data_IF_960615326520
#
_entry.id   IF_960615326520
#
_cell.length_a   1.000
_cell.length_b   1.000
_cell.length_c   1.000
_cell.angle_alpha   90.00
_cell.angle_beta   90.00
_cell.angle_gamma   90.00
#
_symmetry.space_group_name_H-M   'P 1'
#
loop_
_entity.id
_entity.type
_entity.pdbx_description
1 polymer ?
#
# COMPACT_ATOMS: atom_id res chain seq x y z
N UNK A 1 3.30 -1.24 -44.25
CA UNK A 1 3.94 -1.97 -45.44
C UNK A 1 5.05 -1.55 -45.73
N UNK A 2 6.09 -2.07 -46.07
CA UNK A 2 7.34 -1.91 -46.17
C UNK A 2 8.09 -2.07 -47.27
N UNK A 3 7.69 -2.88 -48.13
CA UNK A 3 7.22 -2.96 -49.36
C UNK A 3 5.93 -3.42 -49.90
N UNK A 4 5.52 -2.62 -50.97
CA UNK A 4 4.06 -2.98 -51.99
C UNK A 4 3.47 -4.12 -52.55
N UNK A 5 5.31 -5.07 -53.37
CA UNK A 5 4.96 -5.26 -53.88
C UNK A 5 5.06 -5.36 -55.50
N UNK A 6 5.43 -5.75 -56.54
CA UNK A 6 5.06 -5.37 -57.91
C UNK A 6 4.71 -6.71 -58.81
N UNK A 7 3.42 -6.75 -59.18
CA UNK A 7 3.18 -7.65 -60.33
C UNK A 7 4.34 -7.31 -62.01
N UNK A 8 4.77 -8.91 -61.88
CA UNK A 8 5.75 -9.13 -62.84
C UNK A 8 4.42 -9.48 -63.79
N UNK A 9 5.62 -8.83 -65.54
CA UNK A 9 4.91 -9.07 -66.93
C UNK A 9 5.35 -10.74 -67.16
N UNK A 10 4.40 -11.46 -67.43
CA UNK A 10 4.57 -12.85 -67.64
C UNK A 10 5.60 -13.67 -66.74
N UNK A 11 5.84 -13.16 -65.15
CA UNK A 11 6.20 -13.94 -64.02
C UNK A 11 7.61 -13.20 -64.25
N UNK A 12 7.91 -12.15 -64.97
CA UNK A 12 9.51 -11.39 -65.15
C UNK A 12 8.87 -10.51 -64.31
N UNK A 13 10.31 -10.10 -63.15
CA UNK A 13 9.98 -8.89 -62.18
C UNK A 13 8.94 -8.99 -61.17
N UNK A 14 8.29 -9.69 -60.79
CA UNK A 14 7.39 -9.69 -59.80
C UNK A 14 8.52 -9.60 -58.56
N UNK A 15 7.94 -8.91 -57.51
CA UNK A 15 8.49 -8.61 -56.41
C UNK A 15 7.41 -8.84 -55.19
N UNK A 16 7.76 -9.81 -53.97
CA UNK A 16 6.76 -10.05 -53.10
C UNK A 16 6.59 -8.44 -52.40
N UNK A 17 5.59 -8.30 -51.84
CA UNK A 17 5.55 -7.40 -50.81
C UNK A 17 6.14 -7.90 -49.52
N UNK A 18 6.57 -6.88 -48.75
CA UNK A 18 7.25 -7.56 -46.93
C UNK A 18 6.27 -6.64 -46.18
N UNK A 19 5.57 -6.77 -45.39
CA UNK A 19 4.83 -6.22 -44.52
C UNK A 19 5.56 -6.33 -43.16
N UNK A 20 5.57 -5.60 -42.23
CA UNK A 20 6.23 -5.73 -40.83
C UNK A 20 4.99 -5.26 -39.90
N UNK A 21 4.46 -6.38 -39.27
CA UNK A 21 3.34 -6.35 -38.65
C UNK A 21 4.05 -6.12 -36.96
N UNK A 22 4.15 -5.10 -36.11
CA UNK A 22 4.46 -4.77 -34.99
C UNK A 22 2.91 -5.32 -33.79
N UNK A 23 3.00 -5.93 -33.18
CA UNK A 23 2.27 -6.46 -32.31
C UNK A 23 2.00 -5.53 -30.96
N UNK A 24 0.85 -4.68 -30.97
CA UNK A 24 1.35 -3.76 -30.09
C UNK A 24 0.64 -4.84 -28.45
N UNK A 25 1.88 -5.11 -27.73
CA UNK A 25 1.85 -5.83 -26.32
C UNK A 25 0.58 -5.05 -25.72
N UNK A 26 -0.81 -5.32 -25.15
CA UNK A 26 -1.52 -4.86 -24.22
C UNK A 26 -0.92 -4.26 -22.55
N UNK A 27 -1.20 -3.44 -21.96
CA UNK A 27 -0.79 -3.14 -20.82
C UNK A 27 -0.70 -4.95 -19.74
N UNK A 28 -2.15 -4.73 -19.85
CA UNK A 28 -1.75 -5.94 -19.23
C UNK A 28 -1.33 -7.25 -19.92
N UNK A 29 -1.06 -7.49 -20.87
CA UNK A 29 0.64 -8.30 -21.23
C UNK A 29 1.28 -8.20 -20.94
N UNK A 30 1.69 -6.96 -20.67
CA UNK A 30 3.26 -6.51 -20.07
C UNK A 30 2.98 -7.00 -18.23
N UNK A 31 1.94 -6.70 -17.65
CA UNK A 31 1.93 -6.93 -16.18
C UNK A 31 1.91 -8.70 -16.24
N UNK A 32 1.56 -9.08 -16.93
CA UNK A 32 1.45 -10.65 -16.53
C UNK A 32 2.34 -11.55 -16.97
N UNK A 33 3.22 -11.21 -18.24
CA UNK A 33 4.63 -11.67 -18.67
C UNK A 33 5.79 -10.98 -17.72
N UNK A 34 5.44 -9.85 -17.19
CA UNK A 34 6.34 -9.58 -15.87
C UNK A 34 6.47 -10.16 -14.63
N UNK A 35 4.94 -10.57 -14.14
CA UNK A 35 4.92 -11.39 -13.00
C UNK A 35 5.44 -12.91 -13.12
N UNK A 36 4.94 -13.14 -14.31
CA UNK A 36 5.27 -14.47 -14.80
C UNK A 36 6.98 -15.06 -14.46
N UNK A 37 7.75 -14.46 -15.05
CA UNK A 37 8.91 -14.30 -14.99
C UNK A 37 9.66 -14.50 -14.09
N UNK A 38 9.00 -13.46 -12.93
CA UNK A 38 9.82 -12.74 -11.74
C UNK A 38 9.16 -13.85 -10.49
N UNK A 39 7.80 -14.50 -10.65
CA UNK A 39 7.78 -15.73 -9.99
C UNK A 39 8.65 -16.87 -10.21
N UNK A 40 8.73 -17.48 -11.65
CA UNK A 40 9.50 -18.30 -12.18
C UNK A 40 10.59 -18.27 -11.81
N UNK A 41 11.77 -17.34 -12.24
CA UNK A 41 12.84 -16.69 -11.15
C UNK A 41 12.86 -17.07 -9.65
N UNK A 42 11.80 -16.92 -9.00
CA UNK A 42 12.21 -17.27 -7.67
C UNK A 42 11.63 -18.95 -7.42
N UNK A 43 11.46 -19.53 -8.17
CA UNK A 43 10.92 -21.04 -8.25
C UNK A 43 8.91 -20.89 -7.64
N UNK A 44 8.05 -19.78 -7.27
CA UNK A 44 7.33 -19.52 -7.18
C UNK A 44 5.94 -19.97 -8.28
N UNK A 45 5.75 -21.11 -8.42
CA UNK A 45 4.44 -21.87 -8.96
C UNK A 45 2.85 -21.06 -8.15
N UNK A 46 2.18 -20.08 -9.29
CA UNK A 46 1.27 -19.38 -8.86
C UNK A 46 0.20 -19.01 -10.20
N UNK A 47 -1.07 -19.15 -10.36
CA UNK A 47 -1.62 -18.77 -11.36
C UNK A 47 -2.18 -17.05 -11.58
N UNK A 48 -1.93 -16.26 -12.52
CA UNK A 48 -2.20 -14.76 -12.58
C UNK A 48 -3.74 -14.69 -13.70
N UNK A 49 -4.41 -14.20 -12.59
CA UNK A 49 -6.19 -13.92 -12.83
C UNK A 49 -6.52 -12.02 -13.57
N UNK A 50 -5.89 -11.75 -14.68
CA UNK A 50 -6.16 -10.42 -15.39
C UNK A 50 -6.91 -9.78 -15.59
N UNK A 51 -7.33 -8.60 -15.54
CA UNK A 51 -7.95 -7.67 -16.42
C UNK A 51 -7.73 -6.12 -16.56
N UNK A 52 -8.13 -5.78 -18.03
CA UNK A 52 -7.40 -4.31 -18.02
C UNK A 52 -9.53 -3.58 -18.19
N UNK A 53 -9.44 -2.75 -17.50
CA UNK A 53 -10.49 -1.57 -17.56
C UNK A 53 -10.31 -0.51 -17.19
N UNK A 54 -10.50 0.47 -17.55
CA UNK A 54 -10.88 1.84 -17.56
C UNK A 54 -8.88 2.29 -16.94
N UNK A 55 -8.50 2.50 -17.86
CA UNK A 55 -7.11 2.73 -17.83
C UNK A 55 -6.33 2.22 -16.67
N UNK A 56 -6.87 1.03 -16.37
CA UNK A 56 -6.64 0.04 -14.99
C UNK A 56 -6.35 -1.31 -15.07
N UNK A 57 -4.90 -1.88 -14.75
CA UNK A 57 -4.77 -3.05 -14.90
C UNK A 57 -4.91 -3.62 -13.31
N UNK A 58 -5.47 -5.11 -13.35
CA UNK A 58 -5.73 -5.76 -11.81
C UNK A 58 -5.28 -6.90 -11.71
N UNK A 59 -4.29 -7.34 -11.45
CA UNK A 59 -4.45 -9.12 -11.24
C UNK A 59 -4.48 -9.82 -10.17
N UNK A 60 -4.95 -10.71 -9.92
CA UNK A 60 -5.18 -11.48 -9.10
C UNK A 60 -4.20 -12.36 -9.12
N UNK A 61 -3.49 -12.78 -7.82
CA UNK A 61 -2.29 -13.95 -7.76
C UNK A 61 -3.30 -15.02 -7.18
N UNK A 62 -3.11 -16.25 -7.87
CA UNK A 62 -3.42 -17.74 -7.21
C UNK A 62 -2.78 -18.51 -6.97
N UNK A 63 -2.64 -19.35 -5.78
CA UNK A 63 -1.44 -20.58 -5.86
C UNK A 63 -2.36 -20.70 -4.27
N UNK A 64 -1.37 -22.11 -3.76
CA UNK A 64 -1.48 -22.67 -2.95
C UNK A 64 -1.21 -21.47 -1.34
N UNK A 65 -0.96 -21.88 0.10
CA UNK A 65 -0.21 -21.21 0.97
C UNK A 65 0.51 -20.98 1.20
N UNK A 66 1.57 -21.70 0.39
CA UNK A 66 2.74 -21.98 0.58
C UNK A 66 3.38 -20.67 -0.31
N UNK A 67 2.97 -20.81 -1.49
CA UNK A 67 3.52 -19.61 -2.74
C UNK A 67 2.34 -18.46 -2.19
N UNK A 68 1.19 -18.47 -2.03
CA UNK A 68 0.85 -17.14 -1.64
C UNK A 68 1.53 -16.74 -0.82
N UNK A 69 1.99 -17.34 0.39
CA UNK A 69 2.66 -16.30 1.60
C UNK A 69 3.79 -15.91 1.31
N UNK A 70 4.81 -16.64 0.12
CA UNK A 70 6.16 -15.63 -0.38
C UNK A 70 5.87 -14.59 -1.10
N UNK A 71 4.56 -14.62 -1.71
CA UNK A 71 4.54 -13.22 -2.60
C UNK A 71 3.65 -12.76 -1.94
N UNK A 72 3.13 -12.78 -0.83
CA UNK A 72 2.66 -11.77 0.18
C UNK A 72 3.98 -11.09 0.79
N UNK A 73 4.44 -11.74 1.51
CA UNK A 73 6.06 -11.72 2.06
C UNK A 73 5.81 -10.92 3.19
N UNK A 74 6.70 -10.40 4.24
CA UNK A 74 6.66 -10.00 5.82
C UNK A 74 5.59 -8.50 5.42
N UNK A 75 4.53 -8.62 6.42
CA UNK A 75 3.66 -7.74 5.98
C UNK A 75 2.68 -7.25 4.53
N UNK A 76 3.05 -7.34 3.53
CA UNK A 76 3.07 -7.37 2.45
C UNK A 76 4.00 -6.67 1.88
N UNK A 77 5.20 -6.53 2.53
CA UNK A 77 6.12 -5.68 1.33
C UNK A 77 6.29 -6.14 0.01
N UNK A 78 6.56 -7.93 -0.04
CA UNK A 78 7.01 -8.08 -1.39
C UNK A 78 5.15 -7.77 -2.45
N UNK A 79 4.35 -8.34 -1.86
CA UNK A 79 3.46 -8.05 -2.69
C UNK A 79 3.43 -6.46 -3.15
N UNK A 80 3.81 -5.12 -2.39
CA UNK A 80 3.63 -4.01 -2.48
C UNK A 80 5.09 -3.58 -3.43
N UNK A 81 5.85 -4.52 -3.34
CA UNK A 81 6.95 -4.60 -4.07
C UNK A 81 6.97 -4.72 -5.50
N UNK A 82 6.21 -6.19 -5.77
CA UNK A 82 5.53 -6.46 -6.87
C UNK A 82 4.87 -5.41 -7.89
N UNK A 83 3.87 -4.95 -7.42
CA UNK A 83 2.72 -3.87 -7.49
C UNK A 83 3.84 -2.90 -8.12
N UNK A 84 4.79 -2.30 -7.38
CA UNK A 84 5.46 -1.08 -8.16
C UNK A 84 6.33 -1.24 -8.97
N UNK A 85 6.91 -2.43 -8.78
CA UNK A 85 7.61 -2.60 -9.86
C UNK A 85 7.23 -2.99 -11.06
N UNK A 86 5.56 -3.57 -11.16
CA UNK A 86 4.76 -3.82 -12.26
C UNK A 86 4.57 -2.43 -12.79
N UNK A 87 3.97 -1.74 -11.76
CA UNK A 87 3.46 -0.80 -12.42
C UNK A 87 4.45 0.32 -13.19
N UNK A 88 5.70 0.06 -12.97
CA UNK A 88 6.98 0.72 -13.73
C UNK A 88 7.04 0.06 -15.60
N UNK A 89 7.15 -1.21 -15.10
CA UNK A 89 7.10 -1.93 -16.42
C UNK A 89 5.75 -1.59 -17.21
N UNK A 90 4.62 -1.62 -16.88
CA UNK A 90 3.05 -1.54 -17.73
C UNK A 90 3.72 0.32 -18.08
N UNK A 91 3.65 0.57 -17.63
CA UNK A 91 3.74 2.32 -17.67
C UNK A 91 5.21 2.67 -18.60
N UNK A 92 5.61 2.04 -18.82
CA UNK A 92 6.93 2.43 -19.70
C UNK A 92 6.91 2.57 -21.37
N UNK A 93 6.54 4.12 -21.35
CA UNK A 93 6.40 3.65 -22.83
C UNK A 93 4.98 4.42 -23.22
N UNK A 94 3.88 4.64 -22.06
CA UNK A 94 2.54 5.03 -22.48
C UNK A 94 2.86 6.57 -22.60
N UNK A 95 1.91 7.21 -22.91
CA UNK A 95 1.04 8.66 -22.83
C UNK A 95 0.33 8.94 -21.36
N UNK A 96 -0.49 7.97 -21.10
CA UNK A 96 -1.54 7.81 -19.88
C UNK A 96 -0.42 7.32 -19.02
N UNK A 97 -0.96 7.44 -17.75
CA UNK A 97 -0.44 6.65 -16.62
C UNK A 97 -1.73 5.48 -16.33
N UNK A 98 -1.22 4.26 -16.31
CA UNK A 98 -2.38 3.15 -16.18
C UNK A 98 -2.16 2.73 -14.89
N UNK A 99 -2.74 2.97 -13.95
CA UNK A 99 -3.31 2.23 -12.79
C UNK A 99 -3.01 0.69 -12.53
N UNK A 100 -2.04 0.25 -11.89
CA UNK A 100 -2.34 -1.19 -11.59
C UNK A 100 -2.15 -1.53 -10.27
N UNK A 101 -2.81 -2.60 -9.38
CA UNK A 101 -3.18 -2.88 -8.70
C UNK A 101 -3.14 -4.62 -8.52
N UNK A 102 -2.04 -5.08 -7.58
CA UNK A 102 -2.35 -6.66 -7.56
C UNK A 102 -2.00 -7.13 -6.31
N UNK A 103 -3.33 -8.13 -6.25
CA UNK A 103 -3.67 -8.67 -4.73
C UNK A 103 -3.83 -10.09 -5.04
N UNK A 104 -3.93 -11.04 -3.86
CA UNK A 104 -3.37 -12.23 -3.77
C UNK A 104 -4.88 -12.44 -2.31
N UNK A 105 -5.87 -13.26 -2.48
CA UNK A 105 -6.86 -13.49 -1.69
C UNK A 105 -7.36 -12.51 -0.77
N UNK A 106 -7.29 -11.63 -1.56
CA UNK A 106 -7.59 -9.96 -0.75
C UNK A 106 -7.31 -9.86 0.77
N UNK A 107 -5.62 -10.25 0.46
CA UNK A 107 -4.84 -9.84 1.46
C UNK A 107 -4.92 -8.79 2.15
N UNK A 108 -5.10 -7.25 1.28
CA UNK A 108 -4.79 -6.29 1.30
C UNK A 108 -6.32 -5.99 2.79
N UNK A 109 -7.62 -6.67 2.30
CA UNK A 109 -8.34 -6.35 3.00
C UNK A 109 -8.30 -6.86 4.55
N UNK A 110 -8.20 -7.97 4.52
CA UNK A 110 -7.74 -9.44 5.45
C UNK A 110 -6.57 -8.49 6.11
N UNK A 111 -5.62 -8.22 6.25
CA UNK A 111 -4.85 -7.55 7.02
C UNK A 111 -5.03 -6.54 7.78
N UNK A 112 -5.75 -5.56 6.55
CA UNK A 112 -6.20 -4.18 7.27
C UNK A 112 -7.67 -4.90 8.68
N UNK A 113 -8.28 -5.39 8.85
CA UNK A 113 -9.09 -5.89 9.59
C UNK A 113 -8.08 -6.37 10.76
N UNK A 114 -7.25 -7.09 10.92
CA UNK A 114 -6.20 -7.38 11.53
C UNK A 114 -5.67 -6.50 12.39
N UNK A 115 -5.25 -5.04 11.50
CA UNK A 115 -4.80 -3.89 12.22
C UNK A 115 -5.62 -3.68 12.95
N UNK A 116 -7.01 -3.50 12.62
CA UNK A 116 -8.14 -2.96 13.34
C UNK A 116 -8.01 -3.75 14.72
N UNK A 117 -8.42 -4.48 14.47
CA UNK A 117 -8.31 -5.85 15.56
C UNK A 117 -7.17 -5.33 17.01
N UNK A 118 -5.92 -5.57 16.16
CA UNK A 118 -5.15 -5.43 17.16
C UNK A 118 -5.09 -3.51 17.61
N UNK A 119 -5.19 -2.79 17.17
CA UNK A 119 -5.44 -1.41 17.55
C UNK A 119 -6.49 -1.27 18.51
N UNK A 120 -7.90 -1.71 18.62
CA UNK A 120 -8.77 -1.88 19.68
C UNK A 120 -8.00 -2.41 20.56
N UNK A 121 -7.82 -3.81 20.46
CA UNK A 121 -7.20 -4.41 21.68
C UNK A 121 -6.10 -3.91 22.32
N UNK A 122 -5.04 -3.56 21.72
CA UNK A 122 -3.70 -2.88 22.67
C UNK A 122 -4.65 -1.26 23.14
N UNK A 123 -5.38 -0.69 22.40
CA UNK A 123 -5.88 0.32 23.20
C UNK A 123 -6.67 0.23 24.54
N UNK A 124 -7.63 -0.90 24.25
CA UNK A 124 -8.05 -1.45 25.51
C UNK A 124 -6.98 -1.65 26.80
N UNK A 125 -5.65 -2.63 26.70
CA UNK A 125 -4.89 -2.60 27.69
C UNK A 125 -4.72 -1.37 27.84
N UNK A 126 -4.13 -0.52 26.98
CA UNK A 126 -3.79 0.84 27.61
C UNK A 126 -5.06 2.00 28.52
N UNK A 127 -5.95 2.04 27.81
CA UNK A 127 -6.91 2.61 28.60
C UNK A 127 -6.69 1.70 30.10
N UNK A 128 -6.61 0.48 30.48
CA UNK A 128 -6.92 -0.18 31.63
C UNK A 128 -5.42 0.34 32.40
N UNK A 129 -4.25 0.23 31.51
CA UNK A 129 -2.83 0.06 32.73
C UNK A 129 -2.48 1.26 32.73
N UNK A 130 -3.18 2.58 31.97
CA UNK A 130 -2.21 3.86 31.53
C UNK A 130 -0.84 3.58 31.23
N UNK A 131 -0.48 2.68 30.98
CA UNK A 131 1.34 2.29 30.33
C UNK A 131 0.94 2.58 28.48
N UNK A 132 1.47 2.92 28.01
CA UNK A 132 2.05 3.44 26.36
C UNK A 132 2.82 2.24 25.76
N UNK A 133 2.28 1.54 24.91
CA UNK A 133 2.52 0.78 24.23
C UNK A 133 2.82 0.68 22.56
N UNK A 134 4.18 0.54 22.11
CA UNK A 134 4.72 0.24 21.11
C UNK A 134 4.61 -0.46 20.26
N UNK A 135 3.66 -0.41 19.10
CA UNK A 135 3.92 -1.36 18.11
C UNK A 135 4.72 -1.28 17.27
N UNK A 136 5.49 -2.89 16.70
CA UNK A 136 5.94 -3.19 15.68
C UNK A 136 6.25 -1.92 14.64
N UNK A 137 7.70 -1.86 13.92
CA UNK A 137 7.81 -1.11 12.61
C UNK A 137 6.34 -1.34 11.63
N UNK A 138 6.41 -0.28 11.00
CA UNK A 138 5.02 -0.75 9.81
C UNK A 138 4.76 0.24 9.13
N UNK A 139 4.81 0.20 7.80
CA UNK A 139 4.32 1.07 6.78
C UNK A 139 3.82 2.33 6.64
N UNK A 140 3.53 3.20 6.10
CA UNK A 140 3.04 4.25 6.26
C UNK A 140 1.63 4.11 6.16
N UNK A 141 0.62 2.91 5.31
CA UNK A 141 -0.76 3.10 5.31
C UNK A 141 -0.99 2.27 6.54
N UNK A 142 -0.43 1.26 7.10
CA UNK A 142 -0.59 0.50 8.21
C UNK A 142 -1.04 1.67 9.36
N UNK A 143 0.20 2.14 9.71
CA UNK A 143 0.10 3.43 10.61
C UNK A 143 -0.60 4.52 10.48
N UNK A 144 -1.39 4.89 9.41
CA UNK A 144 -2.58 5.55 9.28
C UNK A 144 -3.90 4.81 9.62
N UNK A 145 -3.86 3.68 8.61
CA UNK A 145 -5.05 2.31 9.33
C UNK A 145 -5.51 2.52 11.23
N UNK A 146 -4.36 1.96 11.76
CA UNK A 146 -4.31 2.06 13.25
C UNK A 146 -4.57 3.71 13.66
N UNK A 147 -4.02 4.41 13.13
CA UNK A 147 -4.50 5.83 13.93
C UNK A 147 -6.20 6.33 13.51
N UNK A 148 -6.44 5.85 12.40
CA UNK A 148 -7.82 6.09 11.81
C UNK A 148 -9.03 5.57 12.96
N UNK A 149 -8.47 4.30 12.79
CA UNK A 149 -8.83 3.30 13.78
C UNK A 149 -9.37 3.42 15.39
N UNK A 150 -8.33 4.22 16.05
CA UNK A 150 -8.22 4.54 17.23
C UNK A 150 -8.58 5.86 17.34
N UNK A 151 -8.88 6.84 16.36
CA UNK A 151 -8.90 8.24 16.58
C UNK A 151 -10.28 9.03 17.28
N UNK A 152 -11.35 8.08 17.35
CA UNK A 152 -12.89 8.25 17.98
C UNK A 152 -12.41 7.13 19.28
N UNK A 153 -11.98 7.01 19.79
CA UNK A 153 -11.11 5.89 20.79
C UNK A 153 -11.38 6.51 22.30
N UNK A 154 -12.41 6.43 23.22
CA UNK A 154 -11.75 7.42 24.22
C UNK A 154 -10.75 6.96 25.06
N UNK A 155 -9.95 8.27 25.69
CA UNK A 155 -9.01 8.00 26.71
C UNK A 155 -7.46 7.76 26.27
N UNK A 156 -7.66 7.54 24.65
CA UNK A 156 -6.29 6.85 24.01
C UNK A 156 -6.18 7.97 22.86
N UNK A 157 -4.83 8.17 22.68
CA UNK A 157 -4.33 8.82 21.44
C UNK A 157 -3.15 7.73 21.05
N UNK A 158 -2.59 8.40 19.62
CA UNK A 158 -1.53 7.89 18.98
C UNK A 158 -0.76 8.82 18.38
N UNK A 159 0.65 8.17 18.38
CA UNK A 159 1.85 8.80 17.72
C UNK A 159 2.40 8.53 16.79
N UNK A 160 2.92 8.97 16.02
CA UNK A 160 4.29 7.80 15.29
C UNK A 160 5.32 8.26 16.00
N UNK A 161 6.67 7.45 15.89
CA UNK A 161 7.59 7.65 16.43
C UNK A 161 8.50 7.10 15.48
N UNK A 162 10.06 7.61 15.46
CA UNK A 162 11.38 6.85 14.68
C UNK A 162 11.20 7.80 13.29
N UNK A 163 12.07 6.39 12.67
CA UNK A 163 12.84 6.91 11.13
C UNK A 163 12.32 5.66 10.46
N UNK A 164 11.76 5.73 8.81
CA UNK A 164 11.56 4.51 8.20
C UNK A 164 12.84 4.01 7.82
N UNK A 165 12.92 2.47 8.11
CA UNK A 165 11.89 1.39 7.77
C UNK A 165 11.76 1.02 9.26
N UNK A 166 12.08 2.12 10.21
CA UNK A 166 11.87 1.49 11.69
C UNK A 166 10.84 2.53 12.48
N UNK A 167 10.28 3.20 11.63
CA UNK A 167 8.87 4.01 11.96
C UNK A 167 8.39 3.01 12.95
N UNK A 168 7.12 3.14 13.91
CA UNK A 168 6.32 2.68 14.67
C UNK A 168 5.20 3.65 15.02
N UNK A 169 4.12 3.36 15.75
CA UNK A 169 3.03 3.58 15.88
C UNK A 169 3.23 3.05 17.85
N UNK A 170 3.07 4.64 18.52
CA UNK A 170 2.89 4.50 20.33
C UNK A 170 1.58 4.63 20.43
N UNK A 171 0.57 3.62 20.99
CA UNK A 171 -0.56 3.95 21.87
C UNK A 171 -0.84 4.59 23.24
N UNK A 172 -1.05 5.74 23.61
CA UNK A 172 -0.79 6.47 25.18
C UNK A 172 -2.04 6.86 25.12
N UNK A 173 -2.37 6.88 26.65
CA UNK A 173 -3.26 7.60 27.35
C UNK A 173 -3.45 8.98 27.05
N UNK A 174 -4.81 10.26 26.53
CA UNK A 174 -4.85 10.92 26.44
C UNK A 174 -4.37 11.88 27.77
N UNK A 175 -3.79 12.61 27.51
CA UNK A 175 -3.75 13.36 29.16
C UNK A 175 -5.08 14.31 28.70
N UNK A 176 -5.21 14.01 29.91
CA UNK A 176 -6.71 15.20 31.17
C UNK A 176 -6.03 16.26 30.27
N UNK A 177 -6.73 17.05 29.46
CA UNK A 177 -6.67 18.28 29.77
C UNK A 177 -7.32 19.07 30.56
N UNK A 178 -6.94 19.09 32.04
CA UNK A 178 -7.46 19.81 32.79
C UNK A 178 -7.76 21.35 32.34
N UNK A 179 -8.67 21.73 31.93
CA UNK A 179 -9.49 22.90 31.52
C UNK A 179 -8.80 24.59 31.89
N UNK A 180 -8.92 25.21 31.50
CA UNK A 180 -8.44 26.47 31.98
C UNK A 180 -8.82 26.95 33.20
N UNK A 181 -9.59 26.50 33.46
CA UNK A 181 -10.19 26.50 34.69
C UNK A 181 -9.33 26.57 36.24
N UNK A 182 -8.41 25.65 36.14
CA UNK A 182 -7.89 25.41 37.00
C UNK A 182 -6.32 25.63 36.76
N UNK A 183 -6.16 26.61 35.61
CA UNK A 183 -4.79 27.77 35.67
C UNK A 183 -5.29 29.37 36.00
N UNK A 184 -7.01 29.20 35.58
CA UNK A 184 -7.32 30.55 36.11
C UNK A 184 -7.76 30.79 37.85
N UNK A 185 -8.11 29.17 38.00
CA UNK A 185 -8.43 29.40 39.92
C UNK A 185 -6.66 29.51 40.47
N UNK A 186 -5.66 28.88 39.95
CA UNK A 186 -4.25 29.29 41.15
C UNK A 186 -4.08 30.84 40.12
N UNK A 187 -4.30 31.51 39.28
CA UNK A 187 -3.78 32.97 38.93
C UNK A 187 -4.69 33.85 40.14
N UNK A 188 -6.05 33.69 39.71
CA UNK A 188 -6.90 34.61 41.06
C UNK A 188 -6.19 34.62 42.29
N UNK A 189 -5.91 33.18 43.00
CA UNK A 189 -5.82 33.19 44.80
C UNK A 189 -4.41 33.60 44.82
N UNK A 190 -3.28 33.77 44.04
CA UNK A 190 -2.24 34.50 43.58
C UNK A 190 -2.25 35.52 44.16
N UNK A 191 -2.71 36.12 42.98
CA UNK A 191 -3.27 37.92 43.21
C UNK A 191 -4.01 38.16 44.89
N UNK A 192 -4.90 37.31 44.99
CA UNK A 192 -5.13 37.86 46.51
C UNK A 192 -4.21 38.06 47.71
N UNK A 193 -3.40 36.66 47.74
CA UNK A 193 -2.30 36.86 48.44
C UNK A 193 -1.15 37.62 48.29
N UNK A 194 -0.85 38.55 46.93
CA UNK A 194 -0.06 39.42 47.53
C UNK A 194 -0.80 40.89 47.71
N UNK A 195 -1.70 41.11 47.50
CA UNK A 195 -2.19 42.21 48.09
C UNK A 195 -3.06 42.07 49.31
N UNK A 196 -2.93 40.86 50.38
CA UNK A 196 -2.70 40.83 51.81
C UNK A 196 -1.64 40.46 52.35
N UNK A 197 -0.49 41.01 51.98
CA UNK A 197 0.85 41.27 52.18
C UNK A 197 1.28 42.43 52.50
N UNK A 198 1.10 43.42 54.07
CA UNK A 198 1.12 44.23 54.28
C UNK A 198 1.91 43.96 55.69
#
# INVERSE_FOLDING_TARGET
VVNEGKRGILGLGAEDAVVRVKMEVTPLQKAEKYLKDVMESFGIDVQLNGSYEDESVRVEIVGDSEEVGKVIGRRGDTLDALQYLTSLVVNKGEENYIRVTIDTENYRGKREETLIKLAKRTAGIVARTRKSITLEPMNPNERRIIHSALQEYRNVTTYSTGKDPHRCIVITTKKKEYGDDYVSKYRYNRKENEIAGV
#
